data_IF_712192469668
#
_entry.id   IF_712192469668
#
_cell.length_a   1.000
_cell.length_b   1.000
_cell.length_c   1.000
_cell.angle_alpha   90.00
_cell.angle_beta   90.00
_cell.angle_gamma   90.00
#
_symmetry.space_group_name_H-M   'P 1'
#
loop_
_entity.id
_entity.type
_entity.pdbx_description
1 polymer ?
#
# COMPACT_ATOMS: atom_id res chain seq x y z
N UNK A 1 22.50 -2.39 35.85
CA UNK A 1 23.49 -1.50 35.85
C UNK A 1 22.46 -0.08 35.71
N UNK A 2 22.30 -0.03 37.06
CA UNK A 2 21.81 1.60 37.66
C UNK A 2 22.63 2.37 37.36
N UNK A 3 22.40 3.50 36.82
CA UNK A 3 23.06 4.71 36.98
C UNK A 3 22.14 6.02 37.11
N UNK A 4 21.48 6.45 37.65
CA UNK A 4 20.23 7.43 38.42
C UNK A 4 21.74 8.51 38.68
N UNK A 5 21.93 9.80 38.23
CA UNK A 5 22.54 10.67 38.49
C UNK A 5 21.18 12.22 38.90
N UNK A 6 21.13 12.50 40.22
CA UNK A 6 20.34 13.17 40.53
C UNK A 6 21.03 14.35 40.03
N UNK A 7 19.66 15.49 39.90
CA UNK A 7 19.87 16.78 40.05
C UNK A 7 20.31 17.25 41.27
N UNK A 8 21.57 17.95 41.66
CA UNK A 8 21.84 18.91 42.69
C UNK A 8 22.05 20.20 42.81
N UNK A 9 21.18 21.38 42.53
CA UNK A 9 21.22 22.38 42.57
C UNK A 9 22.02 23.27 43.35
N UNK A 10 23.48 23.68 42.84
CA UNK A 10 23.72 24.95 43.94
C UNK A 10 25.47 25.37 43.27
N UNK A 11 25.51 26.76 42.41
CA UNK A 11 26.49 27.39 42.67
C UNK A 11 28.07 26.79 41.78
N UNK A 12 28.42 27.77 40.42
CA UNK A 12 29.65 28.63 41.00
C UNK A 12 29.78 28.99 39.01
N UNK A 13 29.41 30.17 39.15
CA UNK A 13 30.31 30.96 38.16
C UNK A 13 31.79 31.27 38.02
N UNK A 14 32.24 30.37 37.19
CA UNK A 14 33.42 30.07 36.59
C UNK A 14 33.58 30.56 35.22
N UNK A 15 33.99 31.81 34.58
CA UNK A 15 34.87 32.20 33.56
C UNK A 15 35.48 31.28 32.49
N UNK A 16 35.06 30.77 31.25
CA UNK A 16 35.97 29.34 30.54
C UNK A 16 36.08 30.16 29.64
N UNK A 17 37.37 31.08 29.60
CA UNK A 17 38.09 31.74 28.40
C UNK A 17 38.72 30.27 27.73
N UNK A 18 38.38 29.24 27.05
CA UNK A 18 39.26 28.33 26.05
C UNK A 18 39.24 29.35 24.81
N UNK A 19 40.94 30.07 24.73
CA UNK A 19 41.16 30.04 23.35
C UNK A 19 41.16 28.58 22.04
N UNK A 20 41.16 29.31 21.21
CA UNK A 20 41.44 28.44 19.89
C UNK A 20 42.32 29.55 19.02
N UNK A 21 43.88 28.60 19.46
CA UNK A 21 44.73 28.97 18.33
C UNK A 21 44.50 29.26 16.53
N UNK A 22 44.07 30.00 15.92
CA UNK A 22 44.15 29.90 14.52
C UNK A 22 45.66 30.90 13.95
N UNK A 23 46.85 29.43 13.76
CA UNK A 23 47.87 30.19 13.21
C UNK A 23 47.36 31.13 11.71
N UNK A 24 48.07 32.14 11.48
CA UNK A 24 47.88 32.96 10.94
C UNK A 24 49.27 33.32 10.09
N UNK A 25 49.71 32.79 8.59
CA UNK A 25 51.22 33.24 8.02
C UNK A 25 51.30 34.34 8.21
N UNK A 26 52.87 35.07 8.26
CA UNK A 26 53.36 36.25 7.90
C UNK A 26 53.22 37.50 6.88
N UNK A 27 53.13 38.61 7.18
CA UNK A 27 53.38 39.67 5.83
C UNK A 27 52.30 40.39 5.52
N UNK A 28 51.95 41.86 6.05
CA UNK A 28 52.06 42.56 5.34
C UNK A 28 52.34 43.89 6.42
N UNK A 29 53.27 44.70 6.42
CA UNK A 29 53.87 45.77 7.12
C UNK A 29 53.13 46.77 6.20
N UNK A 30 52.17 47.62 6.30
CA UNK A 30 51.76 48.96 6.03
C UNK A 30 51.24 49.87 6.93
N UNK A 31 52.42 50.94 7.49
CA UNK A 31 52.11 51.51 8.49
C UNK A 31 51.46 52.97 7.79
N UNK A 32 50.24 52.86 8.22
CA UNK A 32 50.00 54.26 8.38
C UNK A 32 48.71 54.71 9.39
N UNK A 33 49.47 55.79 10.16
CA UNK A 33 48.90 56.28 11.05
C UNK A 33 47.59 57.19 11.02
N UNK A 34 46.63 56.06 11.66
CA UNK A 34 44.98 56.55 12.05
C UNK A 34 45.02 56.13 13.42
N UNK A 35 45.18 57.61 14.13
CA UNK A 35 44.56 57.95 15.25
C UNK A 35 43.59 56.56 16.64
N UNK A 36 43.47 55.90 17.07
CA UNK A 36 42.66 55.29 18.02
C UNK A 36 41.36 56.09 18.53
N UNK A 37 40.60 56.16 17.67
CA UNK A 37 39.39 57.26 18.39
C UNK A 37 38.99 56.04 19.91
N UNK A 38 39.05 56.74 20.92
CA UNK A 38 39.29 56.01 22.14
C UNK A 38 37.43 55.96 22.46
N UNK A 39 37.01 54.96 21.98
CA UNK A 39 35.76 54.32 22.63
C UNK A 39 36.05 53.89 23.93
N UNK A 40 35.51 54.92 24.60
CA UNK A 40 35.66 55.18 26.22
C UNK A 40 35.57 53.15 26.86
N UNK A 41 36.14 52.73 27.73
CA UNK A 41 36.15 51.57 28.22
C UNK A 41 34.98 50.79 28.43
N UNK A 42 33.94 51.92 28.81
CA UNK A 42 32.08 51.89 29.19
C UNK A 42 31.71 51.59 28.13
N UNK A 43 31.98 52.39 26.81
CA UNK A 43 30.94 52.02 25.42
C UNK A 43 31.55 50.16 25.11
N UNK A 44 32.69 50.05 25.47
CA UNK A 44 33.21 48.87 24.99
C UNK A 44 32.76 47.44 25.61
N UNK A 45 32.61 47.82 27.29
CA UNK A 45 31.94 46.62 28.02
C UNK A 45 30.16 46.79 27.50
N UNK A 46 29.85 47.54 27.16
CA UNK A 46 28.28 47.81 27.22
C UNK A 46 28.05 47.28 25.81
N UNK A 47 28.48 47.29 24.66
CA UNK A 47 28.67 46.66 23.38
C UNK A 47 28.93 45.16 23.80
N UNK A 48 29.77 44.95 24.44
CA UNK A 48 30.31 43.27 24.76
C UNK A 48 28.69 42.58 25.49
N UNK A 49 27.96 43.56 26.19
CA UNK A 49 27.53 43.23 26.97
C UNK A 49 25.67 43.00 25.73
N UNK A 50 25.73 43.54 24.79
CA UNK A 50 24.43 43.64 23.89
C UNK A 50 24.59 42.59 22.83
N UNK A 51 26.09 42.50 22.86
CA UNK A 51 26.39 41.61 21.91
C UNK A 51 25.90 39.68 22.62
N UNK A 52 26.81 39.74 23.62
CA UNK A 52 26.36 38.26 24.59
C UNK A 52 24.92 38.07 25.08
N UNK A 53 24.27 39.11 25.23
CA UNK A 53 22.55 39.00 24.98
C UNK A 53 21.85 39.05 23.96
N UNK A 54 22.26 39.23 22.80
CA UNK A 54 21.69 38.79 21.58
C UNK A 54 21.88 37.38 21.48
N UNK A 55 23.49 36.82 21.64
CA UNK A 55 23.53 35.70 21.57
C UNK A 55 23.11 34.49 22.15
N UNK A 56 23.20 35.03 23.33
CA UNK A 56 22.44 34.20 24.14
C UNK A 56 20.55 33.80 23.65
N UNK A 57 20.00 34.79 23.23
CA UNK A 57 18.94 35.13 22.70
C UNK A 57 18.57 34.12 21.64
N UNK A 58 19.52 34.10 20.63
CA UNK A 58 19.57 33.33 19.65
C UNK A 58 19.74 31.99 19.66
N UNK A 59 20.47 31.59 20.63
CA UNK A 59 21.22 30.55 21.17
C UNK A 59 19.20 29.73 21.74
N UNK A 60 18.71 30.92 22.74
CA UNK A 60 17.45 30.11 23.48
C UNK A 60 16.08 29.72 22.34
N UNK A 61 15.86 30.98 21.23
CA UNK A 61 15.42 30.66 19.83
C UNK A 61 15.59 29.47 18.99
N UNK A 62 16.96 29.00 18.79
CA UNK A 62 17.18 27.65 18.22
C UNK A 62 16.76 26.46 19.04
N UNK A 63 17.27 26.66 20.45
CA UNK A 63 16.66 25.44 21.21
C UNK A 63 15.43 25.32 21.53
N UNK A 64 14.28 27.01 21.71
CA UNK A 64 13.17 26.66 21.45
C UNK A 64 12.35 25.35 19.70
N UNK A 65 12.92 26.01 18.85
CA UNK A 65 12.65 25.45 17.64
C UNK A 65 12.83 23.63 17.48
N UNK A 66 14.32 23.93 18.01
CA UNK A 66 14.49 22.29 18.12
C UNK A 66 13.75 21.25 18.98
N UNK A 67 13.34 22.15 20.21
CA UNK A 67 12.87 21.41 21.25
C UNK A 67 11.43 20.86 20.85
N UNK A 68 10.67 21.68 19.89
CA UNK A 68 9.35 22.03 19.23
C UNK A 68 9.48 20.78 18.29
N UNK A 69 10.33 20.77 17.61
CA UNK A 69 10.72 19.90 16.46
C UNK A 69 10.93 18.58 17.16
N UNK A 70 11.51 18.64 18.23
CA UNK A 70 11.52 16.81 18.66
C UNK A 70 10.30 16.42 19.32
N UNK A 71 9.30 17.80 20.24
CA UNK A 71 8.27 17.31 20.40
C UNK A 71 7.51 16.77 19.30
N UNK A 72 7.01 17.30 18.73
CA UNK A 72 6.56 17.18 17.33
C UNK A 72 6.84 15.54 16.73
N UNK A 73 8.06 15.54 16.92
CA UNK A 73 8.52 14.02 16.48
C UNK A 73 8.04 13.07 17.34
N UNK A 74 8.11 13.01 18.60
CA UNK A 74 7.53 12.13 19.30
C UNK A 74 5.81 11.56 19.36
N UNK A 75 5.48 12.76 18.82
CA UNK A 75 3.86 12.81 18.62
C UNK A 75 3.53 12.20 17.16
N UNK A 76 4.43 11.92 16.40
CA UNK A 76 4.27 11.49 14.98
C UNK A 76 4.56 9.66 15.32
N UNK A 77 6.03 9.88 15.84
CA UNK A 77 6.22 8.32 16.25
C UNK A 77 5.11 7.45 16.82
N UNK A 78 4.45 8.14 18.08
CA UNK A 78 3.32 7.58 18.84
C UNK A 78 2.67 7.09 17.90
N UNK A 79 2.13 7.97 16.86
CA UNK A 79 0.69 7.88 16.18
C UNK A 79 1.37 6.78 14.76
N UNK A 80 2.46 6.95 14.76
CA UNK A 80 2.80 5.82 13.76
C UNK A 80 2.92 4.37 14.19
N UNK A 81 3.52 4.22 15.68
CA UNK A 81 3.71 3.18 16.15
C UNK A 81 2.01 2.60 16.46
N UNK A 82 1.45 3.18 16.80
CA UNK A 82 -0.56 2.46 17.01
C UNK A 82 -0.74 2.28 15.97
N UNK A 83 -1.12 3.38 15.26
CA UNK A 83 -1.51 2.71 13.31
C UNK A 83 -0.47 1.39 12.78
N UNK A 84 0.69 1.60 12.78
CA UNK A 84 1.32 -0.05 13.01
C UNK A 84 0.75 -1.32 14.00
N UNK A 85 0.89 -1.22 14.98
CA UNK A 85 -0.03 -1.93 15.70
C UNK A 85 -1.45 -2.46 15.49
N UNK A 86 -2.40 -1.39 14.87
CA UNK A 86 -3.68 -1.88 14.44
C UNK A 86 -3.79 -2.31 13.30
N UNK A 87 -2.68 -2.13 11.98
CA UNK A 87 -2.48 -3.12 10.99
C UNK A 87 -2.47 -4.15 11.45
N UNK A 88 -1.17 -4.61 12.37
CA UNK A 88 -0.72 -5.65 12.79
C UNK A 88 -1.82 -6.79 12.97
N UNK A 89 -2.85 -6.38 13.88
CA UNK A 89 -3.82 -6.78 14.28
C UNK A 89 -5.18 -7.41 13.70
N UNK A 90 -5.54 -6.15 12.26
CA UNK A 90 -5.87 -7.05 11.56
C UNK A 90 -5.30 -8.06 10.51
N UNK A 91 -3.99 -8.04 10.63
CA UNK A 91 -3.35 -8.91 9.69
C UNK A 91 -3.27 -10.01 10.48
N UNK A 92 -3.69 -10.23 11.66
CA UNK A 92 -3.34 -11.60 12.28
C UNK A 92 -5.14 -11.96 12.81
N UNK A 93 -6.07 -10.73 12.42
CA UNK A 93 -7.67 -11.10 11.92
C UNK A 93 -7.20 -12.11 10.59
N UNK A 94 -7.19 -11.22 9.70
CA UNK A 94 -7.67 -12.03 7.82
C UNK A 94 -7.03 -13.25 7.91
N UNK A 95 -5.43 -13.14 8.64
CA UNK A 95 -4.96 -14.79 8.60
C UNK A 95 -5.44 -15.66 9.01
N UNK A 96 -6.25 -15.75 10.47
CA UNK A 96 -7.42 -16.87 11.02
C UNK A 96 -8.55 -16.94 9.82
N UNK A 97 -8.88 -16.00 9.28
CA UNK A 97 -9.98 -16.29 8.68
C UNK A 97 -9.59 -16.65 7.12
N UNK A 98 -8.23 -16.32 6.75
CA UNK A 98 -7.95 -16.99 5.70
C UNK A 98 -7.70 -18.57 5.84
N UNK A 99 -6.85 -18.77 6.93
CA UNK A 99 -6.84 -20.83 7.21
C UNK A 99 -8.02 -21.12 7.37
N UNK A 100 -9.05 -20.77 8.01
CA UNK A 100 -10.55 -21.20 8.44
C UNK A 100 -11.18 -21.77 6.96
N UNK A 101 -11.29 -20.64 6.26
CA UNK A 101 -11.59 -20.77 4.80
C UNK A 101 -10.68 -21.57 3.79
N UNK A 102 -9.47 -21.79 3.84
CA UNK A 102 -8.96 -22.76 3.56
C UNK A 102 -9.49 -24.24 3.93
N UNK A 103 -9.21 -24.26 5.31
CA UNK A 103 -10.33 -25.77 6.16
C UNK A 103 -11.32 -25.88 5.43
N UNK A 104 -12.48 -25.10 5.51
CA UNK A 104 -13.50 -25.37 4.87
C UNK A 104 -13.49 -25.62 3.51
N UNK A 105 -12.61 -25.00 2.54
CA UNK A 105 -12.88 -25.20 1.36
C UNK A 105 -12.11 -26.86 1.13
N UNK A 106 -11.04 -27.04 1.88
CA UNK A 106 -10.73 -28.63 1.91
C UNK A 106 -11.48 -29.81 2.30
N UNK A 107 -12.08 -29.20 3.63
CA UNK A 107 -13.55 -30.07 4.06
C UNK A 107 -14.54 -30.42 3.00
N UNK A 108 -15.30 -29.40 2.18
CA UNK A 108 -15.75 -29.08 0.96
C UNK A 108 -15.19 -30.46 -0.27
N UNK A 109 -14.28 -29.78 -0.36
CA UNK A 109 -13.80 -30.58 -1.85
C UNK A 109 -13.44 -32.19 -1.55
N UNK A 110 -13.43 -32.77 -0.07
CA UNK A 110 -13.38 -34.27 0.61
C UNK A 110 -14.71 -34.68 0.41
N UNK A 111 -15.53 -34.04 0.93
CA UNK A 111 -17.49 -34.09 0.91
C UNK A 111 -17.66 -34.36 -0.01
N UNK A 112 -17.34 -33.80 -1.27
CA UNK A 112 -17.82 -33.76 -2.60
C UNK A 112 -17.02 -34.69 -3.47
N UNK A 113 -16.21 -35.14 -3.19
CA UNK A 113 -15.20 -36.35 -3.74
C UNK A 113 -15.85 -37.65 -2.97
N UNK A 114 -16.41 -37.80 -1.88
CA UNK A 114 -16.86 -38.64 -1.19
C UNK A 114 -18.53 -39.28 -2.31
N UNK A 115 -19.22 -37.73 -2.05
CA UNK A 115 -20.21 -37.71 -2.69
C UNK A 115 -20.22 -38.27 -4.54
N UNK A 116 -19.23 -37.61 -4.87
CA UNK A 116 -19.10 -38.67 -6.23
C UNK A 116 -18.75 -39.84 -6.55
N UNK A 117 -17.34 -40.46 -5.73
CA UNK A 117 -17.37 -41.85 -5.26
C UNK A 117 -18.81 -42.53 -5.30
N UNK A 118 -19.27 -42.29 -3.91
CA UNK A 118 -20.82 -42.88 -3.55
C UNK A 118 -21.60 -42.64 -4.70
N UNK A 119 -22.24 -41.83 -5.15
CA UNK A 119 -22.71 -42.12 -6.87
C UNK A 119 -22.30 -42.18 -8.09
N UNK A 120 -20.89 -42.87 -8.04
CA UNK A 120 -19.90 -43.60 -8.55
C UNK A 120 -20.34 -45.21 -8.40
N UNK A 121 -20.41 -45.66 -6.89
CA UNK A 121 -20.48 -47.16 -6.52
C UNK A 121 -21.83 -47.07 -6.82
N UNK A 122 -23.00 -46.53 -6.51
CA UNK A 122 -24.34 -46.96 -6.41
C UNK A 122 -24.22 -47.53 -7.82
N UNK A 123 -23.68 -46.72 -9.57
CA UNK A 123 -23.85 -47.11 -10.47
C UNK A 123 -23.57 -48.32 -10.95
N UNK A 124 -21.93 -48.77 -10.13
CA UNK A 124 -21.17 -49.89 -10.06
C UNK A 124 -21.98 -51.17 -9.89
N UNK A 125 -22.79 -50.95 -8.89
CA UNK A 125 -23.19 -51.96 -7.93
C UNK A 125 -24.33 -52.74 -8.09
N UNK A 126 -25.03 -51.26 -8.76
CA UNK A 126 -26.31 -52.12 -9.84
C UNK A 126 -26.24 -52.49 -11.21
N UNK A 127 -24.97 -52.51 -11.54
CA UNK A 127 -24.17 -53.66 -12.76
C UNK A 127 -23.28 -54.67 -12.11
N UNK A 128 -23.13 -55.17 -10.79
CA UNK A 128 -22.65 -56.25 -10.41
C UNK A 128 -23.22 -57.46 -9.74
N UNK A 129 -24.29 -57.22 -9.25
CA UNK A 129 -25.41 -57.83 -8.48
C UNK A 129 -26.77 -57.68 -9.47
N UNK A 130 -26.90 -57.85 -10.36
CA UNK A 130 -28.41 -58.80 -10.68
C UNK A 130 -28.28 -60.13 -11.84
N UNK A 131 -27.70 -60.60 -11.31
CA UNK A 131 -27.68 -62.41 -11.69
C UNK A 131 -28.93 -62.71 -11.20
N UNK A 132 -30.52 -62.51 -12.00
CA UNK A 132 -32.06 -63.00 -11.88
C UNK A 132 -32.96 -61.46 -10.71
N UNK A 133 -33.82 -60.85 -11.37
CA UNK A 133 -34.40 -60.27 -10.48
C UNK A 133 -34.50 -58.47 -10.50
N UNK A 134 -33.82 -57.90 -11.28
CA UNK A 134 -34.11 -56.68 -11.87
C UNK A 134 -34.62 -56.57 -13.46
N UNK A 135 -35.80 -55.61 -13.70
CA UNK A 135 -36.31 -55.54 -14.70
C UNK A 135 -35.28 -54.98 -16.36
N UNK A 136 -34.97 -55.13 -17.50
CA UNK A 136 -34.68 -54.15 -18.40
C UNK A 136 -35.15 -53.05 -18.98
N UNK A 137 -35.83 -52.69 -18.26
CA UNK A 137 -36.65 -51.52 -18.20
C UNK A 137 -36.13 -50.17 -17.51
N UNK A 138 -35.55 -50.27 -16.50
CA UNK A 138 -35.01 -48.89 -15.82
C UNK A 138 -33.41 -48.78 -15.96
N UNK A 139 -32.46 -49.85 -16.85
CA UNK A 139 -31.21 -49.50 -17.35
C UNK A 139 -31.13 -48.84 -18.65
N UNK A 140 -32.33 -49.75 -19.78
CA UNK A 140 -32.56 -49.20 -20.59
C UNK A 140 -33.00 -47.86 -20.99
N UNK A 141 -33.88 -47.31 -19.76
CA UNK A 141 -34.57 -45.69 -19.61
C UNK A 141 -33.07 -45.04 -19.14
N UNK A 142 -32.30 -45.45 -17.86
CA UNK A 142 -31.04 -44.32 -18.27
C UNK A 142 -30.16 -44.20 -19.25
N UNK A 143 -29.67 -45.63 -20.53
CA UNK A 143 -29.24 -45.11 -21.51
C UNK A 143 -30.04 -44.39 -22.49
N UNK A 144 -31.26 -44.25 -22.73
CA UNK A 144 -32.01 -43.11 -23.59
C UNK A 144 -32.02 -41.88 -22.56
N UNK A 145 -32.26 -41.66 -21.31
CA UNK A 145 -31.47 -40.75 -20.50
C UNK A 145 -30.12 -40.01 -21.04
N UNK A 146 -29.63 -40.53 -21.12
CA UNK A 146 -27.74 -40.31 -21.31
C UNK A 146 -28.42 -39.68 -22.96
N UNK A 147 -28.70 -40.74 -23.93
CA UNK A 147 -28.27 -40.61 -25.35
C UNK A 147 -29.04 -39.17 -25.21
N UNK A 148 -30.17 -38.84 -24.50
CA UNK A 148 -31.12 -37.43 -24.73
C UNK A 148 -30.46 -36.52 -24.69
N UNK A 149 -29.73 -36.75 -23.37
CA UNK A 149 -29.15 -35.63 -22.67
C UNK A 149 -27.62 -35.37 -23.55
N UNK A 150 -26.84 -36.24 -24.59
CA UNK A 150 -26.31 -36.05 -25.26
C UNK A 150 -26.64 -35.02 -26.46
N UNK A 151 -27.95 -35.54 -27.00
CA UNK A 151 -28.40 -34.90 -28.08
C UNK A 151 -28.71 -33.74 -27.87
N UNK A 152 -29.25 -33.44 -26.80
CA UNK A 152 -29.78 -31.78 -26.24
C UNK A 152 -28.36 -31.13 -26.24
N UNK A 153 -27.38 -31.63 -25.46
CA UNK A 153 -25.78 -31.07 -25.43
C UNK A 153 -25.65 -30.23 -26.70
N UNK A 154 -25.46 -31.45 -27.66
CA UNK A 154 -24.98 -30.73 -29.05
C UNK A 154 -26.10 -29.80 -29.71
N UNK A 155 -26.99 -29.81 -29.30
CA UNK A 155 -28.20 -28.94 -29.81
C UNK A 155 -28.01 -27.45 -29.26
N UNK A 156 -27.90 -27.34 -28.33
CA UNK A 156 -27.60 -27.03 -27.63
C UNK A 156 -26.09 -26.14 -27.76
N UNK A 157 -24.88 -26.56 -27.90
CA UNK A 157 -23.71 -26.25 -29.03
C UNK A 157 -23.84 -25.67 -30.08
N UNK A 158 -24.99 -26.14 -30.99
CA UNK A 158 -25.01 -25.84 -32.15
C UNK A 158 -25.97 -24.13 -32.14
N UNK A 159 -27.04 -23.95 -31.65
CA UNK A 159 -27.69 -22.93 -30.99
C UNK A 159 -26.61 -21.57 -30.77
N UNK A 160 -25.42 -22.42 -29.54
CA UNK A 160 -24.96 -21.04 -29.32
C UNK A 160 -23.85 -20.64 -30.02
N UNK A 161 -23.01 -21.53 -30.95
CA UNK A 161 -22.48 -21.49 -32.18
C UNK A 161 -22.95 -20.50 -33.40
N UNK A 162 -24.44 -20.48 -33.46
CA UNK A 162 -25.12 -19.64 -34.17
C UNK A 162 -25.47 -18.39 -33.79
N UNK A 163 -25.69 -18.29 -32.65
CA UNK A 163 -25.97 -16.87 -32.20
C UNK A 163 -24.82 -16.79 -31.75
N UNK A 164 -23.89 -16.70 -31.67
CA UNK A 164 -22.16 -16.20 -31.32
C UNK A 164 -21.88 -15.36 -32.99
N UNK A 165 -22.06 -16.06 -33.96
CA UNK A 165 -21.67 -16.14 -35.21
C UNK A 165 -22.36 -14.76 -35.79
N UNK A 166 -23.97 -14.58 -35.48
CA UNK A 166 -25.01 -13.48 -35.82
C UNK A 166 -24.56 -12.65 -34.95
N UNK A 167 -24.43 -12.36 -33.53
CA UNK A 167 -23.96 -11.22 -32.70
C UNK A 167 -22.83 -10.44 -33.42
N UNK A 168 -21.78 -11.79 -33.50
CA UNK A 168 -20.59 -11.37 -34.20
C UNK A 168 -20.55 -10.55 -35.47
N UNK A 169 -21.25 -11.03 -36.53
CA UNK A 169 -21.93 -10.38 -37.89
C UNK A 169 -22.65 -8.86 -36.92
N UNK A 170 -23.29 -9.21 -36.50
CA UNK A 170 -24.57 -7.70 -36.21
C UNK A 170 -23.20 -6.70 -35.66
N UNK A 171 -22.19 -7.16 -34.73
CA UNK A 171 -21.16 -6.00 -34.36
C UNK A 171 -20.31 -5.19 -35.38
N UNK A 172 -19.94 -6.50 -36.10
CA UNK A 172 -18.84 -5.94 -37.85
C UNK A 172 -20.50 -4.89 -38.34
N UNK A 173 -21.32 -5.10 -38.70
CA UNK A 173 -22.57 -4.23 -39.42
C UNK A 173 -22.53 -2.74 -38.06
N UNK A 174 -22.40 -3.06 -37.32
CA UNK A 174 -22.86 -1.76 -36.52
C UNK A 174 -20.84 -0.93 -36.50
N UNK A 175 -20.01 -1.30 -36.69
CA UNK A 175 -19.04 -0.70 -36.92
C UNK A 175 -18.78 -0.09 -38.48
N UNK A 176 -19.37 -1.10 -39.34
CA UNK A 176 -19.20 0.06 -40.53
C UNK A 176 -20.07 1.17 -40.81
N UNK A 177 -21.25 0.50 -40.27
CA UNK A 177 -22.14 1.93 -40.15
C UNK A 177 -21.75 2.91 -39.31
N UNK A 178 -21.43 3.01 -37.80
CA UNK A 178 -20.35 3.95 -37.50
C UNK A 178 -19.78 4.44 -38.33
N UNK A 179 -18.80 3.89 -39.10
CA UNK A 179 -17.35 4.50 -39.58
C UNK A 179 -17.84 5.61 -41.05
N UNK A 180 -19.21 4.95 -41.53
CA UNK A 180 -19.86 5.66 -42.85
C UNK A 180 -20.69 6.94 -42.48
N UNK A 181 -20.74 6.82 -40.75
CA UNK A 181 -22.03 7.73 -40.66
C UNK A 181 -20.72 9.19 -39.73
N UNK A 182 -19.46 8.68 -39.35
CA UNK A 182 -18.41 10.10 -39.52
C UNK A 182 -17.77 10.21 -40.76
N UNK A 183 -17.57 9.21 -41.61
CA UNK A 183 -17.08 9.76 -42.73
C UNK A 183 -18.18 11.19 -43.32
N UNK A 184 -19.46 10.95 -43.52
CA UNK A 184 -20.49 11.63 -43.79
C UNK A 184 -20.50 12.93 -43.09
N UNK A 185 -20.38 12.92 -41.58
CA UNK A 185 -19.57 13.92 -40.56
C UNK A 185 -18.84 15.02 -41.60
N UNK A 186 -17.32 14.18 -41.16
CA UNK A 186 -16.36 14.89 -41.61
C UNK A 186 -16.79 15.83 -43.30
N UNK A 187 -16.75 15.07 -44.27
CA UNK A 187 -17.52 15.48 -45.51
C UNK A 187 -18.27 16.85 -45.44
N UNK A 188 -19.38 16.32 -44.22
CA UNK A 188 -20.45 17.81 -44.22
C UNK A 188 -19.65 19.40 -43.89
N UNK A 189 -18.73 18.59 -42.31
CA UNK A 189 -17.83 19.86 -42.23
C UNK A 189 -17.18 20.60 -43.11
N UNK A 190 -16.67 19.77 -44.10
CA UNK A 190 -15.49 20.31 -44.98
C UNK A 190 -16.59 21.08 -46.24
N UNK A 191 -17.65 21.23 -46.38
CA UNK A 191 -18.58 22.28 -47.08
C UNK A 191 -18.64 23.32 -46.52
N UNK A 192 -18.79 23.40 -45.24
CA UNK A 192 -19.59 24.63 -44.01
C UNK A 192 -17.96 25.31 -44.03
N UNK A 193 -17.42 25.61 -44.81
CA UNK A 193 -15.87 26.83 -44.86
C UNK A 193 -16.18 27.24 -46.43
#
# INVERSE_FOLDING_TARGET
MHGLCESNNSKSLRTCRRGRDVHLHPDLRVNRKLAPQSVSDRQFHVLTIHLCRAESQAFQRELAGLSERYSQKCLELNRAEQNSAEREREISRKERDMEQLRKENQDLKARLKEEISRMRSTITDQSSEDNKDRTPCELEEKRLACERYTEIREELSGIKGRSEREIQSLKEHLRLAMAALQEGQKLGNSLDH
#
